data_IF_514414299533
#
_entry.id   IF_514414299533
#
_cell.length_a   1.000
_cell.length_b   1.000
_cell.length_c   1.000
_cell.angle_alpha   90.00
_cell.angle_beta   90.00
_cell.angle_gamma   90.00
#
_symmetry.space_group_name_H-M   'P 1'
#
loop_
_entity.id
_entity.type
_entity.pdbx_description
1 polymer ?
#
# COMPACT_ATOMS: atom_id res chain seq x y z
N UNK A 1 5.09 -36.67 21.87
CA UNK A 1 3.38 -35.62 22.89
C UNK A 1 3.55 -34.07 21.84
N UNK A 2 2.66 -33.94 21.16
CA UNK A 2 2.32 -32.58 20.37
C UNK A 2 2.97 -32.78 19.31
N UNK A 3 2.68 -32.98 18.22
CA UNK A 3 2.70 -32.53 16.61
C UNK A 3 0.56 -31.66 17.05
N UNK A 4 0.56 -30.56 16.61
CA UNK A 4 -0.30 -29.32 16.69
C UNK A 4 0.04 -28.84 15.68
N UNK A 5 -0.81 -28.98 14.20
CA UNK A 5 -1.38 -28.20 13.33
C UNK A 5 -0.58 -26.91 12.41
N UNK A 6 0.49 -27.14 11.51
CA UNK A 6 0.10 -25.99 10.13
C UNK A 6 -0.71 -26.64 8.96
N UNK A 7 -2.10 -26.43 8.88
CA UNK A 7 -2.72 -26.77 7.96
C UNK A 7 -3.78 -25.77 7.53
N UNK A 8 -3.20 -24.05 7.00
CA UNK A 8 -4.63 -23.81 5.94
C UNK A 8 -3.74 -22.47 5.49
N UNK A 9 -2.05 -23.06 4.78
CA UNK A 9 -2.13 -21.54 3.56
C UNK A 9 -2.54 -21.73 2.61
N UNK A 10 -2.48 -22.43 1.80
CA UNK A 10 -2.38 -23.48 0.34
C UNK A 10 -3.68 -23.04 -0.52
N UNK A 11 -4.33 -22.12 -0.97
CA UNK A 11 -4.86 -22.15 -1.82
C UNK A 11 -6.18 -21.07 -2.06
N UNK A 12 -4.89 -19.92 -2.56
CA UNK A 12 -5.35 -18.84 -2.96
C UNK A 12 -4.17 -18.42 -3.86
N UNK A 13 -3.23 -19.22 -4.70
CA UNK A 13 -2.53 -18.26 -5.87
C UNK A 13 -2.67 -19.31 -6.81
N UNK A 14 -3.75 -20.05 -7.34
CA UNK A 14 -3.59 -20.61 -8.59
C UNK A 14 -4.56 -19.91 -10.03
N UNK A 15 -5.08 -18.84 -9.98
CA UNK A 15 -5.97 -18.52 -10.54
C UNK A 15 -5.57 -17.08 -11.46
N UNK A 16 -4.17 -16.44 -11.76
CA UNK A 16 -4.18 -15.80 -12.27
C UNK A 16 -2.84 -15.74 -13.61
N UNK A 17 -1.98 -16.92 -13.89
CA UNK A 17 -1.47 -17.27 -15.01
C UNK A 17 -2.09 -17.78 -15.94
N UNK A 18 -3.01 -17.23 -16.40
CA UNK A 18 -3.37 -17.48 -18.15
C UNK A 18 -4.56 -16.10 -18.68
N UNK A 19 -3.52 -15.29 -19.16
CA UNK A 19 -3.75 -13.97 -20.07
C UNK A 19 -2.84 -13.10 -19.79
N UNK A 20 -1.43 -12.59 -21.00
CA UNK A 20 -0.66 -12.08 -21.47
C UNK A 20 0.43 -12.86 -21.92
N UNK A 21 -0.23 -12.79 -23.42
CA UNK A 21 0.16 -12.59 -25.09
C UNK A 21 -0.50 -11.30 -25.69
N UNK A 22 0.28 -10.50 -25.11
CA UNK A 22 -0.18 -9.49 -26.00
C UNK A 22 1.17 -7.98 -26.19
N UNK A 23 1.79 -8.16 -27.23
CA UNK A 23 2.25 -7.46 -27.81
C UNK A 23 2.81 -5.73 -27.02
N UNK A 24 4.50 -5.38 -27.22
CA UNK A 24 4.68 -4.63 -26.52
C UNK A 24 4.45 -2.97 -26.69
N UNK A 25 3.09 -2.67 -26.16
CA UNK A 25 3.22 -1.37 -26.02
C UNK A 25 4.20 -0.98 -24.98
N UNK A 26 4.78 0.02 -25.92
CA UNK A 26 5.69 1.12 -24.80
C UNK A 26 4.69 1.92 -23.83
N UNK A 27 4.11 1.97 -23.38
CA UNK A 27 3.39 2.52 -22.63
C UNK A 27 4.50 4.17 -22.30
N UNK A 28 4.62 4.73 -22.95
CA UNK A 28 5.43 5.98 -22.55
C UNK A 28 4.77 6.50 -21.63
N UNK A 29 5.12 6.35 -20.43
CA UNK A 29 4.93 6.98 -19.21
C UNK A 29 4.92 8.98 -19.13
N UNK A 30 3.83 9.36 -19.24
CA UNK A 30 4.37 10.67 -19.72
C UNK A 30 5.21 11.31 -18.71
N UNK A 31 6.65 11.65 -18.87
CA UNK A 31 7.44 12.35 -18.06
C UNK A 31 6.61 13.45 -17.00
N UNK A 32 6.57 12.97 -15.67
CA UNK A 32 5.65 13.55 -15.04
C UNK A 32 6.97 14.69 -14.48
N UNK A 33 6.47 16.28 -14.56
CA UNK A 33 7.56 17.09 -14.45
C UNK A 33 7.94 16.69 -12.79
N UNK A 34 8.94 16.38 -12.48
CA UNK A 34 9.66 16.17 -11.34
C UNK A 34 10.06 17.39 -10.61
N UNK A 35 9.32 18.15 -11.29
CA UNK A 35 9.18 19.63 -9.92
C UNK A 35 7.90 20.12 -10.00
N UNK A 36 7.14 19.26 -8.80
CA UNK A 36 6.08 19.69 -8.01
C UNK A 36 6.73 20.78 -7.51
N UNK A 37 6.34 22.27 -8.12
CA UNK A 37 6.38 23.04 -7.13
C UNK A 37 5.23 22.98 -5.76
N UNK A 38 5.87 22.89 -4.56
CA UNK A 38 4.88 22.58 -3.33
C UNK A 38 5.00 24.45 -3.66
N UNK A 39 3.30 25.18 -4.33
CA UNK A 39 3.14 25.82 -4.15
C UNK A 39 3.04 25.56 -2.53
N UNK A 40 3.91 26.11 -1.54
CA UNK A 40 3.96 26.30 -0.06
C UNK A 40 2.56 27.54 -0.03
N UNK A 41 1.08 26.80 -0.31
CA UNK A 41 0.11 27.66 0.33
C UNK A 41 0.37 28.07 2.15
N UNK A 42 1.13 28.72 2.07
CA UNK A 42 1.15 29.26 3.63
C UNK A 42 0.15 30.39 4.22
N UNK A 43 -1.10 30.41 3.08
CA UNK A 43 -2.00 31.25 3.37
C UNK A 43 -3.28 30.23 4.40
N UNK A 44 -2.91 29.28 5.30
CA UNK A 44 -3.97 28.15 5.15
C UNK A 44 -4.53 28.45 6.62
N UNK A 45 -3.41 29.62 7.73
CA UNK A 45 -3.62 29.19 8.96
C UNK A 45 -4.58 31.40 9.25
N UNK A 46 -5.38 31.23 9.96
CA UNK A 46 -5.94 32.71 10.54
C UNK A 46 -5.39 33.51 11.04
N UNK A 47 -5.14 34.66 10.35
CA UNK A 47 -4.28 35.50 11.01
C UNK A 47 -4.63 36.18 12.34
N UNK A 48 -4.59 35.70 13.40
CA UNK A 48 -4.98 36.30 14.77
C UNK A 48 -5.24 37.90 15.15
N UNK A 49 -4.85 38.83 14.20
CA UNK A 49 -4.45 39.80 14.36
C UNK A 49 -5.22 40.93 13.10
N UNK A 50 -6.38 39.54 12.25
CA UNK A 50 -7.31 40.13 11.39
C UNK A 50 -8.54 39.92 11.78
N UNK A 51 -9.17 41.04 11.99
CA UNK A 51 -10.47 40.97 12.18
C UNK A 51 -11.73 40.52 10.98
N UNK A 52 -11.73 39.07 10.97
CA UNK A 52 -12.48 38.85 9.77
C UNK A 52 -14.39 39.12 10.10
N UNK A 53 -15.06 39.29 11.45
CA UNK A 53 -16.06 40.20 11.60
C UNK A 53 -16.27 41.64 10.78
N UNK A 54 -15.06 42.06 10.33
CA UNK A 54 -15.48 43.24 9.55
C UNK A 54 -14.73 43.48 8.50
N UNK A 55 -15.52 44.11 7.65
CA UNK A 55 -14.88 44.03 6.08
C UNK A 55 -15.85 44.93 5.40
N UNK A 56 -15.03 45.42 4.45
CA UNK A 56 -15.62 46.43 3.64
C UNK A 56 -15.63 46.44 2.30
N UNK A 57 -16.93 47.00 1.52
CA UNK A 57 -17.41 46.69 0.24
C UNK A 57 -17.92 47.92 -0.67
N UNK A 58 -18.12 48.20 -1.64
CA UNK A 58 -18.47 49.11 -2.51
C UNK A 58 -20.19 49.03 -3.41
N UNK A 59 -21.16 49.44 -3.21
CA UNK A 59 -22.31 49.53 -3.52
C UNK A 59 -21.81 49.65 -5.39
N UNK A 60 -22.07 48.29 -6.09
CA UNK A 60 -22.03 48.43 -7.47
C UNK A 60 -22.85 48.60 -8.15
N UNK A 61 -24.30 48.23 -7.35
CA UNK A 61 -25.34 48.19 -8.46
C UNK A 61 -26.81 48.03 -7.23
N UNK A 62 -27.74 49.03 -7.09
CA UNK A 62 -29.22 48.60 -6.24
C UNK A 62 -30.22 48.82 -7.45
N UNK A 63 -31.64 48.02 -6.94
CA UNK A 63 -32.68 47.87 -7.78
C UNK A 63 -33.65 49.27 -7.28
N UNK A 64 -34.43 49.17 -8.20
CA UNK A 64 -35.50 50.73 -8.21
C UNK A 64 -36.41 50.76 -6.82
N UNK A 65 -36.47 49.69 -5.97
CA UNK A 65 -36.72 50.25 -4.66
C UNK A 65 -35.76 50.57 -3.74
N UNK A 66 -34.49 50.82 -4.40
CA UNK A 66 -33.48 50.98 -3.19
C UNK A 66 -33.49 49.73 -1.88
N UNK A 67 -34.01 48.96 -2.37
CA UNK A 67 -33.70 47.79 -0.75
C UNK A 67 -32.79 46.68 -1.12
N UNK A 68 -32.53 46.37 -2.55
CA UNK A 68 -31.66 45.54 -2.61
C UNK A 68 -30.14 46.25 -3.44
N UNK A 69 -29.35 45.62 -2.76
CA UNK A 69 -28.06 46.15 -3.60
C UNK A 69 -27.29 45.16 -3.44
N UNK A 70 -26.25 45.10 -4.54
CA UNK A 70 -25.44 44.13 -4.70
C UNK A 70 -24.10 44.96 -4.52
N UNK A 71 -23.29 44.41 -4.08
CA UNK A 71 -21.74 44.68 -3.31
C UNK A 71 -20.81 43.83 -3.70
N UNK A 72 -19.63 44.89 -4.05
CA UNK A 72 -18.54 44.33 -4.77
C UNK A 72 -17.22 44.49 -3.54
N UNK A 73 -16.80 43.26 -3.11
CA UNK A 73 -15.98 43.43 -2.07
C UNK A 73 -14.51 42.75 -2.76
N UNK A 74 -13.59 43.34 -1.85
CA UNK A 74 -12.02 43.14 -2.49
C UNK A 74 -11.34 41.48 -2.19
N UNK A 75 -11.95 40.96 -0.74
CA UNK A 75 -11.86 39.99 -0.55
C UNK A 75 -12.75 38.86 -0.59
N UNK A 76 -12.62 37.49 -1.02
CA UNK A 76 -13.67 36.27 -1.32
C UNK A 76 -13.89 35.59 -0.42
N UNK A 77 -13.54 36.35 0.80
CA UNK A 77 -14.56 35.38 2.16
C UNK A 77 -16.01 35.35 1.77
N UNK A 78 -16.67 36.36 1.20
CA UNK A 78 -18.07 36.85 1.61
C UNK A 78 -18.33 34.99 0.59
N UNK A 79 -17.79 34.52 -0.10
CA UNK A 79 -18.52 32.86 -0.17
C UNK A 79 -18.83 32.03 0.83
N UNK A 80 -18.29 31.97 1.56
CA UNK A 80 -19.24 31.67 2.96
C UNK A 80 -20.32 32.16 3.63
N UNK A 81 -20.90 33.21 2.41
CA UNK A 81 -22.37 33.73 3.12
C UNK A 81 -23.47 32.67 2.48
N UNK A 82 -24.26 32.60 3.57
CA UNK A 82 -25.40 32.02 2.75
C UNK A 82 -27.02 32.71 2.68
N UNK A 83 -28.01 32.77 1.64
CA UNK A 83 -29.21 33.29 1.78
C UNK A 83 -29.55 33.17 3.13
N UNK A 84 -30.01 34.09 3.56
CA UNK A 84 -30.87 34.98 4.74
C UNK A 84 -29.38 35.37 6.13
N UNK A 85 -28.30 34.95 5.67
CA UNK A 85 -27.78 35.99 6.74
C UNK A 85 -28.03 36.98 7.18
N UNK A 86 -27.77 37.35 8.23
CA UNK A 86 -28.13 38.80 8.88
C UNK A 86 -26.51 39.56 8.53
N UNK A 87 -26.55 40.44 8.52
CA UNK A 87 -25.24 41.77 7.89
C UNK A 87 -25.62 42.68 8.56
N UNK A 88 -24.84 43.35 9.24
CA UNK A 88 -24.94 44.76 9.55
C UNK A 88 -23.47 45.34 8.98
N UNK A 89 -24.40 46.75 8.61
CA UNK A 89 -23.25 47.90 7.75
C UNK A 89 -23.73 48.94 7.98
N UNK A 90 -22.99 49.89 7.95
CA UNK A 90 -22.31 51.78 8.01
C UNK A 90 -21.90 52.23 6.82
N UNK A 91 -22.28 52.92 6.58
CA UNK A 91 -21.60 53.69 5.72
C UNK A 91 -20.66 54.57 5.93
N UNK A 92 -19.50 54.47 5.57
CA UNK A 92 -18.18 54.81 5.85
C UNK A 92 -17.85 56.19 6.15
N UNK A 93 -18.78 57.14 6.04
CA UNK A 93 -18.40 58.45 5.47
C UNK A 93 -19.35 58.73 7.34
N UNK A 94 -19.86 58.28 7.97
CA UNK A 94 -20.87 58.83 9.01
C UNK A 94 -20.52 57.42 10.00
N UNK A 95 -19.12 57.66 10.84
CA UNK A 95 -18.67 56.65 11.95
C UNK A 95 -19.25 56.99 13.35
N UNK A 96 -20.38 57.32 13.15
CA UNK A 96 -21.34 57.79 14.47
C UNK A 96 -22.97 57.43 14.47
N UNK A 97 -23.53 56.65 13.28
CA UNK A 97 -24.67 56.45 12.38
C UNK A 97 -24.81 54.96 13.21
N UNK A 98 -26.31 54.67 13.24
CA UNK A 98 -26.42 53.40 13.91
C UNK A 98 -26.18 52.09 12.48
N UNK A 99 -26.09 51.13 13.12
CA UNK A 99 -26.00 49.89 12.16
C UNK A 99 -27.61 49.60 11.16
N UNK A 100 -26.89 49.63 10.39
CA UNK A 100 -27.94 48.98 9.52
C UNK A 100 -28.24 47.54 9.36
N UNK A 101 -29.45 47.18 9.19
CA UNK A 101 -29.72 45.59 8.98
C UNK A 101 -29.97 45.10 7.47
N UNK A 102 -29.38 44.11 7.43
CA UNK A 102 -29.36 43.60 5.90
C UNK A 102 -29.60 41.89 5.87
N UNK A 103 -29.90 41.82 4.87
CA UNK A 103 -29.96 40.08 4.56
C UNK A 103 -29.02 39.44 3.30
N UNK A 104 -28.69 38.62 3.45
CA UNK A 104 -27.39 38.16 2.32
C UNK A 104 -28.96 37.26 1.42
N UNK A 105 -28.90 38.01 0.08
CA UNK A 105 -29.64 37.16 -0.63
C UNK A 105 -29.30 36.09 -1.66
N UNK A 106 -28.43 36.47 -1.94
CA UNK A 106 -27.47 36.09 -3.11
C UNK A 106 -25.65 36.13 -2.94
N UNK A 107 -24.92 35.46 -3.31
CA UNK A 107 -23.35 35.38 -3.00
C UNK A 107 -23.12 35.16 -4.61
N UNK A 108 -22.08 35.78 -5.34
CA UNK A 108 -21.62 35.29 -6.61
C UNK A 108 -20.00 35.70 -6.20
N UNK A 109 -19.10 35.45 -7.07
CA UNK A 109 -17.95 35.65 -7.12
C UNK A 109 -17.27 37.36 -6.52
N UNK A 110 -17.04 37.54 -5.83
CA UNK A 110 -16.24 38.54 -5.52
C UNK A 110 -17.72 39.99 -5.61
N UNK A 111 -18.75 39.12 -5.67
CA UNK A 111 -20.10 40.05 -5.38
C UNK A 111 -20.78 39.84 -4.25
N UNK A 112 -21.75 39.79 -3.27
CA UNK A 112 -23.23 39.56 -3.09
C UNK A 112 -24.44 40.76 -2.59
N UNK A 113 -25.19 40.03 -2.92
CA UNK A 113 -26.52 41.00 -2.57
C UNK A 113 -27.34 41.05 -1.21
N UNK A 114 -27.51 42.25 -1.00
CA UNK A 114 -28.00 42.37 0.50
C UNK A 114 -29.57 43.18 0.36
N UNK A 115 -30.29 42.39 0.89
CA UNK A 115 -32.00 43.07 1.51
C UNK A 115 -32.27 43.74 2.60
N UNK A 116 -32.57 45.16 2.41
CA UNK A 116 -32.29 45.55 3.71
C UNK A 116 -34.01 46.10 3.79
N UNK A 117 -34.28 45.62 5.16
CA UNK A 117 -35.75 45.24 5.39
C UNK A 117 -36.05 47.00 6.03
N UNK A 118 -35.23 47.10 6.71
CA UNK A 118 -35.96 49.00 7.17
C UNK A 118 -34.81 50.26 6.55
N UNK A 119 -35.71 50.76 6.08
CA UNK A 119 -34.53 51.98 5.33
C UNK A 119 -34.21 52.96 6.68
N UNK A 120 -35.29 53.10 7.54
CA UNK A 120 -35.54 54.16 8.29
C UNK A 120 -34.39 54.85 9.01
N UNK A 121 -33.54 53.82 9.66
CA UNK A 121 -32.71 54.46 10.19
C UNK A 121 -31.03 54.60 9.59
N UNK A 122 -31.04 53.79 8.55
CA UNK A 122 -29.86 54.06 7.38
C UNK A 122 -29.69 54.69 6.24
N UNK A 123 -31.35 56.00 6.58
CA UNK A 123 -31.89 56.53 5.07
C UNK A 123 -31.64 58.08 5.37
N UNK A 124 -30.83 58.40 5.86
CA UNK A 124 -31.03 60.23 6.18
C UNK A 124 -31.00 61.28 5.09
N UNK A 125 -30.49 60.41 4.40
CA UNK A 125 -30.07 61.15 2.78
C UNK A 125 -30.87 60.62 1.67
N UNK A 126 -30.94 60.65 0.66
CA UNK A 126 -31.25 59.98 -1.34
C UNK A 126 -30.11 59.54 -1.48
N UNK A 127 -28.99 60.02 -1.08
CA UNK A 127 -27.54 59.93 -1.44
C UNK A 127 -26.89 59.12 -1.21
N UNK A 128 -27.18 58.21 -0.38
CA UNK A 128 -26.42 57.26 0.06
C UNK A 128 -25.61 56.32 -0.06
N UNK A 129 -26.83 55.56 -0.78
CA UNK A 129 -26.49 54.15 -1.70
C UNK A 129 -25.86 54.45 -3.22
N UNK A 130 -25.34 55.53 -3.37
CA UNK A 130 -24.83 55.33 -5.05
C UNK A 130 -24.27 54.52 -5.36
N UNK A 131 -24.03 54.25 -6.95
CA UNK A 131 -22.97 53.26 -7.00
C UNK A 131 -21.53 53.90 -6.73
N UNK A 132 -20.48 52.77 -6.49
CA UNK A 132 -19.18 53.07 -5.43
C UNK A 132 -19.39 53.66 -3.92
N UNK A 133 -20.32 54.12 -3.35
CA UNK A 133 -20.22 54.15 -2.25
C UNK A 133 -19.92 53.14 -1.52
N UNK A 134 -19.06 53.23 -0.17
CA UNK A 134 -18.37 52.45 0.27
C UNK A 134 -19.42 52.10 1.99
N UNK A 135 -19.14 50.85 1.98
CA UNK A 135 -19.84 50.33 3.13
C UNK A 135 -19.03 49.11 4.05
N UNK A 136 -18.77 49.77 5.27
CA UNK A 136 -18.39 49.18 6.56
C UNK A 136 -19.34 47.48 6.78
N UNK A 137 -19.05 46.36 6.54
CA UNK A 137 -19.98 45.30 7.08
C UNK A 137 -19.73 44.92 8.57
N UNK A 138 -20.23 44.74 9.36
CA UNK A 138 -20.19 43.44 10.28
C UNK A 138 -21.41 42.22 10.28
N UNK A 139 -20.19 40.91 10.60
CA UNK A 139 -20.93 39.74 10.81
C UNK A 139 -20.15 38.73 11.47
N UNK A 140 -21.30 38.40 12.75
CA UNK A 140 -20.21 37.68 13.31
C UNK A 140 -20.06 35.80 12.18
N UNK A 141 -21.45 35.89 11.91
CA UNK A 141 -21.90 34.40 11.09
C UNK A 141 -20.47 34.10 10.02
N UNK A 142 -20.48 35.32 8.99
CA UNK A 142 -19.00 35.66 8.33
C UNK A 142 -17.76 35.02 9.08
N UNK A 143 -17.55 35.73 10.01
CA UNK A 143 -16.04 35.15 10.83
C UNK A 143 -16.39 33.76 11.71
N UNK A 144 -17.65 33.24 11.85
CA UNK A 144 -17.51 31.96 12.19
C UNK A 144 -17.18 31.23 11.07
N UNK A 145 -17.85 31.20 9.90
CA UNK A 145 -17.35 30.21 9.18
C UNK A 145 -16.34 30.02 8.41
N UNK A 146 -15.92 31.78 8.07
CA UNK A 146 -14.30 31.59 7.66
C UNK A 146 -13.39 30.64 8.83
N UNK A 147 -13.55 30.88 10.13
CA UNK A 147 -12.98 29.74 10.79
C UNK A 147 -12.98 28.79 10.75
N UNK A 148 -14.13 27.93 10.59
CA UNK A 148 -14.35 26.85 10.37
C UNK A 148 -14.11 26.09 8.89
N UNK A 149 -13.90 26.82 7.73
CA UNK A 149 -13.29 26.96 6.42
C UNK A 149 -11.78 26.99 6.27
N UNK A 150 -11.23 27.70 7.63
CA UNK A 150 -10.01 27.43 7.82
C UNK A 150 -9.05 26.19 8.47
N UNK A 151 -10.53 25.91 9.64
CA UNK A 151 -9.83 24.70 10.01
C UNK A 151 -10.24 23.27 9.50
N UNK A 152 -11.10 23.67 8.41
CA UNK A 152 -11.38 21.83 7.37
C UNK A 152 -10.25 22.40 6.49
N UNK A 153 -9.93 23.64 5.78
CA UNK A 153 -8.28 24.16 4.71
C UNK A 153 -7.28 22.78 5.54
N UNK A 154 -7.20 22.99 6.72
CA UNK A 154 -5.89 22.81 7.37
C UNK A 154 -5.69 21.15 7.51
N UNK A 155 -6.95 20.42 7.76
CA UNK A 155 -7.28 18.63 7.40
C UNK A 155 -7.13 18.71 6.05
N UNK A 156 -7.40 19.35 5.24
CA UNK A 156 -7.12 18.73 3.46
C UNK A 156 -5.93 18.91 3.39
N UNK A 157 -5.03 19.64 3.61
CA UNK A 157 -3.67 20.15 3.66
C UNK A 157 -2.90 18.46 4.01
N UNK A 158 -3.28 17.98 5.43
CA UNK A 158 -2.77 16.82 6.19
C UNK A 158 -3.24 16.10 5.35
N UNK A 159 -4.11 15.45 4.60
CA UNK A 159 -4.59 14.57 3.72
C UNK A 159 -4.08 14.88 2.54
N UNK A 160 -3.92 15.51 1.50
CA UNK A 160 -2.90 16.05 0.68
C UNK A 160 -1.34 15.40 0.85
N UNK A 161 -1.18 15.61 2.10
CA UNK A 161 0.57 15.69 2.12
C UNK A 161 0.71 13.98 2.45
N UNK A 162 -0.35 13.35 3.10
CA UNK A 162 -0.31 12.11 3.03
C UNK A 162 -0.72 11.77 1.89
N UNK A 163 -1.05 11.52 1.17
CA UNK A 163 -1.43 11.12 -0.12
C UNK A 163 0.03 11.38 -1.13
N UNK A 164 0.77 12.92 -1.27
CA UNK A 164 1.64 12.83 -1.47
C UNK A 164 3.39 12.11 -1.38
N UNK A 165 3.22 11.52 0.36
CA UNK A 165 3.94 10.63 0.73
C UNK A 165 3.30 9.02 0.34
N UNK A 166 2.33 8.59 0.41
CA UNK A 166 1.69 7.73 -0.26
C UNK A 166 2.50 7.14 -2.07
N UNK A 167 1.76 8.36 -3.16
CA UNK A 167 2.42 8.34 -3.85
C UNK A 167 4.06 8.45 -4.36
N UNK A 168 4.60 8.93 -3.61
CA UNK A 168 5.78 8.65 -3.63
C UNK A 168 6.53 7.50 -3.34
N UNK A 169 6.02 7.07 -2.59
CA UNK A 169 6.37 5.50 -2.02
C UNK A 169 6.39 4.48 -3.07
N UNK A 170 4.84 4.83 -3.63
CA UNK A 170 4.39 3.95 -4.62
C UNK A 170 5.42 3.87 -6.03
N UNK A 171 5.68 5.62 -6.67
CA UNK A 171 6.40 5.84 -7.54
C UNK A 171 7.86 5.42 -7.02
N UNK A 172 8.51 5.67 -6.12
CA UNK A 172 9.29 4.73 -5.94
C UNK A 172 9.95 3.45 -5.94
N UNK A 173 8.93 2.92 -5.38
CA UNK A 173 8.43 1.08 -5.18
C UNK A 173 8.29 0.74 -7.40
N UNK A 174 7.80 1.48 -8.35
CA UNK A 174 7.55 0.95 -9.51
C UNK A 174 9.22 1.54 -10.06
N UNK A 175 9.48 2.06 -9.25
CA UNK A 175 10.66 3.08 -10.21
C UNK A 175 12.41 1.86 -9.87
N UNK A 176 12.41 1.30 -8.71
CA UNK A 176 13.13 0.32 -8.68
C UNK A 176 12.56 -1.49 -8.95
N UNK A 177 11.02 -1.19 -9.14
CA UNK A 177 10.67 -3.21 -9.32
C UNK A 177 11.60 -3.97 -10.19
N UNK A 178 11.92 -2.91 -11.30
CA UNK A 178 12.93 -3.87 -11.89
C UNK A 178 14.33 -4.54 -11.62
N UNK A 179 14.61 -3.14 -11.16
CA UNK A 179 15.55 -4.06 -10.30
C UNK A 179 15.48 -4.84 -8.91
N UNK A 180 14.43 -4.77 -7.99
CA UNK A 180 14.08 -5.78 -7.37
C UNK A 180 13.64 -7.10 -8.06
N UNK A 181 12.85 -6.87 -9.07
CA UNK A 181 12.79 -8.44 -9.83
C UNK A 181 14.01 -9.03 -10.23
N UNK A 182 14.87 -8.60 -10.66
CA UNK A 182 16.78 -9.41 -10.94
C UNK A 182 17.02 -9.18 -9.83
N UNK A 183 17.72 -8.74 -8.97
CA UNK A 183 17.81 -8.84 -7.60
C UNK A 183 16.72 -10.41 -6.84
N UNK A 184 15.66 -10.38 -6.86
CA UNK A 184 15.13 -11.65 -6.26
C UNK A 184 15.03 -12.94 -7.20
N UNK A 185 15.22 -12.40 -8.69
CA UNK A 185 15.39 -13.79 -9.69
C UNK A 185 17.07 -14.21 -9.20
N UNK A 186 18.38 -13.21 -9.02
CA UNK A 186 19.31 -13.95 -9.12
C UNK A 186 19.37 -14.52 -7.81
N UNK A 187 18.97 -13.60 -6.50
CA UNK A 187 18.75 -14.55 -4.82
C UNK A 187 18.70 -16.44 -5.51
N UNK A 188 17.39 -16.31 -5.84
CA UNK A 188 16.59 -17.60 -6.22
C UNK A 188 17.69 -18.57 -7.02
N UNK A 189 18.80 -17.77 -7.83
CA UNK A 189 19.41 -19.06 -9.06
C UNK A 189 20.06 -19.29 -8.01
N UNK A 190 20.82 -18.36 -6.98
CA UNK A 190 22.34 -18.82 -6.00
C UNK A 190 21.67 -19.79 -5.53
N UNK A 191 20.47 -19.78 -4.65
CA UNK A 191 19.99 -20.78 -3.87
C UNK A 191 19.47 -22.16 -4.80
N UNK A 192 19.49 -21.74 -5.63
CA UNK A 192 18.97 -23.38 -6.88
C UNK A 192 20.96 -23.88 -7.12
N UNK A 193 21.46 -22.87 -7.32
CA UNK A 193 22.86 -23.40 -7.75
C UNK A 193 23.20 -23.97 -6.31
N UNK A 194 23.16 -23.49 -5.06
CA UNK A 194 23.51 -24.31 -3.73
C UNK A 194 22.89 -25.51 -3.64
N UNK A 195 21.80 -25.69 -3.78
CA UNK A 195 21.07 -26.98 -3.41
C UNK A 195 21.35 -27.49 -4.81
N UNK A 196 21.44 -27.87 -5.91
CA UNK A 196 22.24 -28.32 -6.96
C UNK A 196 23.60 -29.11 -6.35
N UNK A 197 24.72 -28.08 -6.10
CA UNK A 197 25.69 -28.65 -5.44
C UNK A 197 25.68 -29.68 -4.23
N UNK A 198 25.13 -29.25 -3.76
CA UNK A 198 24.32 -30.23 -2.33
C UNK A 198 23.90 -31.54 -2.81
N UNK A 199 23.31 -31.78 -3.79
CA UNK A 199 22.60 -33.01 -4.20
C UNK A 199 23.73 -33.94 -5.14
N UNK A 200 24.43 -32.83 -5.99
CA UNK A 200 25.84 -33.31 -6.31
C UNK A 200 26.63 -34.43 -5.12
N UNK A 201 27.00 -33.45 -4.52
CA UNK A 201 27.66 -34.01 -3.16
C UNK A 201 27.12 -35.13 -2.68
N UNK A 202 26.27 -35.05 -2.22
CA UNK A 202 25.21 -36.61 -1.70
C UNK A 202 25.23 -37.24 -2.90
N UNK A 203 25.13 -37.10 -4.17
CA UNK A 203 24.76 -38.13 -4.50
C UNK A 203 26.38 -38.96 -5.05
N UNK A 204 27.46 -38.27 -5.19
CA UNK A 204 29.19 -38.93 -4.51
C UNK A 204 28.92 -39.28 -3.94
N UNK A 205 28.80 -39.18 -2.66
CA UNK A 205 29.32 -39.84 -1.03
C UNK A 205 28.21 -40.91 -1.23
N UNK A 206 27.01 -41.03 -2.02
CA UNK A 206 26.01 -42.19 -2.11
C UNK A 206 26.71 -43.20 -2.91
N UNK A 207 27.60 -43.15 -3.64
CA UNK A 207 28.20 -44.06 -4.81
C UNK A 207 29.64 -44.17 -4.15
N UNK A 208 30.57 -43.09 -3.39
CA UNK A 208 31.56 -43.83 -2.90
C UNK A 208 31.26 -45.24 -1.71
N UNK A 209 29.78 -44.82 -1.06
CA UNK A 209 29.91 -45.59 -0.21
C UNK A 209 29.04 -47.01 -0.44
N UNK A 210 28.94 -47.48 -1.87
CA UNK A 210 28.69 -48.28 -2.55
C UNK A 210 29.50 -48.86 -3.09
N UNK A 211 30.67 -48.76 -3.45
CA UNK A 211 31.83 -48.53 -3.95
C UNK A 211 32.63 -49.60 -2.87
N UNK A 212 33.04 -48.98 -1.27
CA UNK A 212 32.89 -49.21 -0.54
C UNK A 212 32.46 -50.56 0.17
N UNK A 213 31.19 -50.75 0.47
CA UNK A 213 30.15 -51.46 0.47
C UNK A 213 30.56 -53.21 -0.67
N UNK A 214 30.62 -52.65 -1.71
CA UNK A 214 31.22 -53.70 -2.86
C UNK A 214 32.60 -54.24 -2.08
N UNK A 215 33.56 -53.50 -2.36
CA UNK A 215 34.72 -53.97 -1.51
C UNK A 215 34.62 -55.25 -0.53
N UNK A 216 33.85 -54.96 0.48
CA UNK A 216 33.58 -54.96 1.81
C UNK A 216 33.04 -56.80 1.22
N UNK A 217 32.09 -56.77 0.50
CA UNK A 217 31.19 -57.54 0.11
C UNK A 217 32.04 -58.80 -0.48
N UNK A 218 33.01 -58.64 -1.75
CA UNK A 218 33.93 -59.21 -2.40
C UNK A 218 34.69 -59.85 -0.93
N UNK A 219 35.48 -58.93 -0.46
CA UNK A 219 36.41 -59.63 0.48
C UNK A 219 35.30 -60.47 1.96
N UNK A 220 33.82 -60.57 2.24
CA UNK A 220 33.23 -61.58 2.95
C UNK A 220 33.37 -62.78 2.11
N UNK A 221 33.03 -62.47 0.95
CA UNK A 221 32.66 -63.65 0.09
C UNK A 221 34.18 -64.48 0.10
N UNK A 222 35.30 -63.87 -0.38
CA UNK A 222 36.66 -64.34 -0.20
C UNK A 222 36.75 -65.56 0.82
N UNK A 223 36.34 -64.68 2.22
CA UNK A 223 36.71 -64.96 3.77
C UNK A 223 35.82 -66.67 3.55
N UNK A 224 34.67 -66.52 2.98
CA UNK A 224 33.19 -67.22 3.49
C UNK A 224 33.66 -68.80 2.37
N UNK A 225 34.32 -68.08 1.26
CA UNK A 225 35.00 -69.60 0.41
C UNK A 225 36.36 -70.54 0.78
N UNK A 226 37.00 -69.35 1.74
CA UNK A 226 37.89 -70.13 2.29
C UNK A 226 37.59 -70.93 3.64
N UNK A 227 36.68 -70.57 4.81
CA UNK A 227 35.77 -71.45 4.98
C UNK A 227 35.22 -72.33 4.68
N UNK A 228 34.43 -72.30 3.96
CA UNK A 228 33.85 -73.41 3.12
C UNK A 228 35.14 -74.44 3.03
N UNK A 229 36.10 -74.33 2.07
CA UNK A 229 36.89 -74.82 2.09
C UNK A 229 37.92 -75.89 3.14
N UNK A 230 37.96 -74.86 4.09
CA UNK A 230 38.63 -75.47 5.47
C UNK A 230 37.66 -76.18 5.96
N UNK A 231 36.61 -75.99 5.94
CA UNK A 231 35.23 -77.19 6.52
C UNK A 231 35.47 -77.94 5.68
N UNK A 232 35.34 -78.57 4.21
CA UNK A 232 35.41 -79.50 3.62
C UNK A 232 36.90 -80.51 4.10
N UNK A 233 38.37 -79.56 4.50
CA UNK A 233 39.40 -80.31 4.72
C UNK A 233 39.21 -80.99 6.22
N UNK A 234 38.15 -80.58 6.94
CA UNK A 234 38.31 -80.87 8.70
C UNK A 234 37.45 -81.91 8.50
N UNK A 235 36.28 -81.99 7.58
CA UNK A 235 35.33 -82.77 7.44
C UNK A 235 35.42 -84.62 8.37
N UNK A 236 34.82 -84.21 9.36
CA UNK A 236 34.70 -85.87 10.14
C UNK A 236 34.03 -86.58 9.25
N UNK A 237 33.96 -87.79 8.71
CA UNK A 237 33.76 -88.94 8.12
C UNK A 237 33.14 -89.43 9.19
N UNK A 238 31.33 -89.30 9.43
CA UNK A 238 30.89 -90.81 10.25
C UNK A 238 30.67 -91.62 9.61
N UNK A 239 30.15 -92.51 10.05
CA UNK A 239 28.97 -93.87 8.94
C UNK A 239 27.48 -93.63 8.77
N UNK A 240 27.49 -92.63 9.51
CA UNK A 240 25.90 -92.41 9.23
C UNK A 240 25.76 -90.84 8.24
N UNK A 241 24.82 -91.09 7.02
CA UNK A 241 24.70 -89.85 6.32
C UNK A 241 24.94 -88.86 6.26
N UNK A 242 25.54 -87.89 6.62
CA UNK A 242 25.64 -86.19 6.77
C UNK A 242 24.94 -86.09 5.66
N UNK A 243 24.01 -85.69 5.86
CA UNK A 243 23.22 -84.42 4.81
C UNK A 243 24.04 -83.24 4.63
N UNK A 244 24.16 -82.64 3.24
CA UNK A 244 24.82 -81.17 3.37
C UNK A 244 23.73 -80.59 4.32
N UNK A 245 24.66 -79.50 4.60
CA UNK A 245 24.05 -78.56 6.10
C UNK A 245 22.84 -77.79 5.19
N UNK A 246 23.34 -77.21 3.51
CA UNK A 246 22.20 -76.73 2.80
C UNK A 246 21.39 -76.76 2.49
N UNK A 247 21.35 -78.63 2.39
CA UNK A 247 19.99 -79.33 2.25
C UNK A 247 19.26 -79.28 3.31
N UNK A 248 19.54 -79.75 4.62
CA UNK A 248 18.79 -79.79 5.66
C UNK A 248 17.99 -78.26 6.11
N UNK A 249 18.83 -77.19 5.87
CA UNK A 249 18.21 -76.30 6.02
C UNK A 249 17.73 -75.63 4.72
N UNK A 250 17.45 -75.64 4.08
CA UNK A 250 16.83 -75.80 2.35
C UNK A 250 15.13 -76.26 3.20
N UNK A 251 15.79 -77.71 3.24
CA UNK A 251 14.17 -78.82 3.81
C UNK A 251 13.60 -78.33 5.20
N UNK A 252 14.02 -77.63 6.13
CA UNK A 252 13.17 -77.05 7.51
C UNK A 252 12.74 -75.85 6.63
N UNK A 253 12.91 -75.14 5.43
CA UNK A 253 12.42 -74.13 4.98
C UNK A 253 13.14 -72.71 5.45
N UNK A 254 14.08 -72.94 6.05
CA UNK A 254 14.92 -72.05 6.91
C UNK A 254 15.67 -70.79 5.88
N UNK A 255 15.24 -69.80 6.05
CA UNK A 255 15.99 -68.54 4.68
C UNK A 255 17.77 -68.56 4.59
N UNK A 256 18.30 -69.50 5.28
CA UNK A 256 19.70 -69.78 5.45
C UNK A 256 20.07 -70.69 4.89
N UNK A 257 19.92 -70.47 3.84
CA UNK A 257 20.57 -71.53 2.58
C UNK A 257 20.76 -70.47 1.38
N UNK A 258 20.29 -69.59 0.93
CA UNK A 258 20.87 -68.41 0.07
C UNK A 258 22.31 -67.61 -0.05
N UNK A 259 22.87 -68.32 -0.99
CA UNK A 259 24.32 -68.00 -0.89
C UNK A 259 24.61 -66.40 -1.70
N UNK A 260 25.43 -65.45 -1.07
CA UNK A 260 25.18 -64.16 -2.01
C UNK A 260 25.56 -64.10 -3.49
N UNK A 261 25.93 -64.86 -3.97
CA UNK A 261 25.88 -65.31 -5.16
C UNK A 261 24.68 -65.85 -6.26
N UNK A 262 23.54 -66.24 -5.18
CA UNK A 262 22.37 -66.22 -5.79
C UNK A 262 21.64 -65.17 -6.11
N UNK A 263 21.53 -64.44 -5.02
CA UNK A 263 20.94 -62.80 -4.82
C UNK A 263 21.70 -61.97 -6.13
N UNK A 264 22.18 -62.24 -7.09
CA UNK A 264 22.96 -61.67 -7.41
C UNK A 264 22.37 -62.02 -9.67
N UNK A 265 21.19 -62.82 -9.45
CA UNK A 265 20.44 -62.74 -10.87
C UNK A 265 19.28 -62.16 -10.92
N UNK A 266 18.42 -61.94 -9.81
CA UNK A 266 17.62 -61.05 -9.46
C UNK A 266 17.74 -59.40 -9.48
#
# INVERSE_FOLDING_TARGET
MIIKSMKTFGHFCLCFFLYLNTSGAVVLVPNLPSEGVVATDNHAAIDPNVDYERFSGRVSDKDDSSRIFKIKVENNNTKFFRAGDLVLFKVNLKDKGEYCKAFVRSVEDFHFSVYVEALGPCYSETDYFKRGTVLNFYSKTLALRVFEASKYREQLILRKDDFLKQLNSINHFLWTFDQQKVKTAAEYDEEINRLQREKRKALDDMISLKQERLVIQNELMRKLNELDDSMLVYRVERQELLTDRWENDHDQGLPFGQRPQQLRQD
#
